data_IF_504656639227
#
_entry.id   IF_504656639227
#
_cell.length_a   1.000
_cell.length_b   1.000
_cell.length_c   1.000
_cell.angle_alpha   90.00
_cell.angle_beta   90.00
_cell.angle_gamma   90.00
#
_symmetry.space_group_name_H-M   'P 1'
#
loop_
_entity.id
_entity.type
_entity.pdbx_description
1 polymer ?
#
# COMPACT_ATOMS: atom_id res chain seq x y z
N UNK A 1 -49.58 -12.06 -24.41
CA UNK A 1 -48.92 -11.30 -23.77
C UNK A 1 -47.56 -11.98 -22.81
N UNK A 2 -47.58 -12.92 -22.49
CA UNK A 2 -46.59 -13.73 -21.83
C UNK A 2 -45.37 -14.31 -22.19
N UNK A 3 -45.38 -14.68 -23.88
CA UNK A 3 -44.65 -15.28 -24.23
C UNK A 3 -43.86 -14.05 -25.28
N UNK A 4 -44.57 -13.02 -25.68
CA UNK A 4 -43.93 -11.96 -26.46
C UNK A 4 -42.95 -10.84 -25.34
N UNK A 5 -43.49 -11.12 -23.84
CA UNK A 5 -42.35 -10.49 -23.01
C UNK A 5 -41.24 -11.29 -22.42
N UNK A 6 -41.91 -12.43 -23.08
CA UNK A 6 -40.46 -13.44 -22.57
C UNK A 6 -39.36 -13.87 -23.72
N UNK A 7 -39.71 -13.53 -25.08
CA UNK A 7 -39.24 -13.21 -26.31
C UNK A 7 -38.29 -11.85 -26.47
N UNK A 8 -39.14 -10.46 -26.22
CA UNK A 8 -38.39 -9.47 -25.53
C UNK A 8 -36.95 -9.39 -24.78
N UNK A 9 -37.30 -10.43 -23.61
CA UNK A 9 -36.24 -10.26 -22.75
C UNK A 9 -34.89 -11.02 -23.10
N UNK A 10 -35.41 -12.27 -23.64
CA UNK A 10 -34.12 -13.45 -24.85
C UNK A 10 -33.61 -12.76 -25.70
N UNK A 11 -34.52 -11.89 -26.69
CA UNK A 11 -33.62 -12.00 -27.70
C UNK A 11 -33.34 -10.42 -28.18
N UNK A 12 -34.14 -9.36 -27.07
CA UNK A 12 -33.69 -8.11 -27.27
C UNK A 12 -32.94 -7.34 -25.69
N UNK A 13 -33.19 -7.84 -24.96
CA UNK A 13 -32.71 -7.64 -23.54
C UNK A 13 -31.85 -8.68 -23.31
N UNK A 14 -31.47 -9.82 -23.62
CA UNK A 14 -30.96 -10.77 -23.08
C UNK A 14 -29.18 -10.43 -23.26
N UNK A 15 -28.61 -9.85 -24.09
CA UNK A 15 -26.95 -9.00 -23.70
C UNK A 15 -26.72 -8.74 -22.77
N UNK A 16 -27.71 -7.69 -22.80
CA UNK A 16 -27.55 -7.00 -21.57
C UNK A 16 -27.84 -7.12 -19.70
N UNK A 17 -29.01 -8.27 -20.36
CA UNK A 17 -29.17 -8.93 -18.91
C UNK A 17 -27.88 -9.97 -18.38
N UNK A 18 -27.40 -10.72 -19.51
CA UNK A 18 -26.27 -11.53 -19.15
C UNK A 18 -25.15 -10.40 -18.86
N UNK A 19 -24.85 -9.25 -19.37
CA UNK A 19 -23.75 -8.50 -18.61
C UNK A 19 -23.70 -8.04 -17.90
N UNK A 20 -25.18 -7.70 -16.81
CA UNK A 20 -25.50 -7.53 -15.73
C UNK A 20 -24.85 -8.26 -14.61
N UNK A 21 -25.97 -9.66 -15.11
CA UNK A 21 -25.51 -10.62 -14.28
C UNK A 21 -23.90 -11.01 -13.97
N UNK A 22 -23.37 -11.12 -15.33
CA UNK A 22 -22.01 -11.56 -14.95
C UNK A 22 -21.40 -10.14 -14.45
N UNK A 23 -21.48 -8.81 -14.53
CA UNK A 23 -20.88 -7.98 -13.62
C UNK A 23 -21.39 -8.21 -12.28
N UNK A 24 -22.63 -8.89 -11.85
CA UNK A 24 -23.02 -9.13 -10.23
C UNK A 24 -22.47 -10.58 -9.67
N UNK A 25 -22.12 -11.48 -10.85
CA UNK A 25 -21.57 -12.91 -10.38
C UNK A 25 -20.15 -12.92 -10.35
N UNK A 26 -19.41 -11.74 -11.07
CA UNK A 26 -17.72 -11.59 -10.62
C UNK A 26 -17.30 -10.66 -10.08
N UNK A 27 -16.22 -11.50 -9.22
CA UNK A 27 -15.16 -10.96 -8.32
C UNK A 27 -13.91 -10.60 -9.50
N UNK A 28 -13.26 -9.35 -9.16
CA UNK A 28 -12.31 -8.93 -9.56
C UNK A 28 -11.60 -8.63 -8.64
N UNK A 29 -10.27 -9.86 -8.13
CA UNK A 29 -9.12 -9.69 -7.37
C UNK A 29 -8.32 -9.05 -8.07
N UNK A 30 -7.90 -8.23 -7.71
CA UNK A 30 -6.71 -7.09 -8.17
C UNK A 30 -5.28 -7.19 -7.58
N UNK A 31 -4.30 -8.18 -8.27
CA UNK A 31 -3.02 -8.29 -8.32
C UNK A 31 -2.69 -6.74 -7.97
N UNK A 32 -1.68 -6.79 -7.25
CA UNK A 32 -0.92 -5.56 -6.99
C UNK A 32 0.81 -5.68 -7.65
N UNK A 33 0.59 -4.66 -8.21
CA UNK A 33 1.81 -5.11 -9.12
C UNK A 33 3.32 -4.58 -7.76
N UNK A 34 4.71 -4.82 -8.66
CA UNK A 34 5.89 -4.76 -7.77
C UNK A 34 5.86 -3.69 -8.09
N UNK A 35 6.04 -2.83 -7.47
CA UNK A 35 7.02 -1.12 -7.81
C UNK A 35 7.98 -1.26 -8.07
N UNK A 36 8.46 -0.41 -9.41
CA UNK A 36 10.45 -0.79 -9.69
C UNK A 36 10.94 0.08 -8.98
N UNK A 37 11.90 -0.67 -9.01
CA UNK A 37 13.23 0.01 -7.52
C UNK A 37 14.00 1.25 -8.39
N UNK A 38 14.52 2.06 -7.56
CA UNK A 38 15.22 3.12 -7.49
C UNK A 38 16.91 2.80 -7.07
N UNK A 39 17.72 3.26 -7.73
CA UNK A 39 18.82 3.12 -7.74
C UNK A 39 20.02 4.50 -7.99
N UNK A 40 20.76 4.13 -7.25
CA UNK A 40 21.71 5.40 -7.29
C UNK A 40 22.67 5.26 -8.98
N UNK A 41 23.72 5.87 -9.07
CA UNK A 41 24.56 5.29 -10.49
C UNK A 41 25.58 4.17 -10.25
N UNK A 42 25.68 3.82 -8.92
CA UNK A 42 26.81 3.22 -8.77
C UNK A 42 26.12 1.52 -8.73
N UNK A 43 24.86 1.35 -8.80
CA UNK A 43 23.86 0.60 -8.66
C UNK A 43 23.44 0.00 -6.99
N UNK A 44 23.33 1.00 -6.11
CA UNK A 44 23.29 0.56 -4.65
C UNK A 44 21.11 0.94 -4.74
N UNK A 45 20.77 0.29 -3.84
CA UNK A 45 19.42 0.74 -3.87
C UNK A 45 19.24 1.70 -2.93
N UNK A 46 18.33 2.63 -3.71
CA UNK A 46 17.85 3.83 -2.65
C UNK A 46 16.47 3.56 -2.25
N UNK A 47 15.25 3.13 -2.97
CA UNK A 47 14.11 3.05 -2.61
C UNK A 47 13.50 1.37 -3.73
N UNK A 48 13.16 0.60 -2.44
CA UNK A 48 12.62 -0.51 -3.60
C UNK A 48 10.84 -1.04 -2.61
N UNK A 49 10.42 -2.17 -3.31
CA UNK A 49 9.46 -2.55 -2.31
C UNK A 49 9.27 -3.93 -1.83
N UNK A 50 8.69 -4.19 -0.51
CA UNK A 50 9.06 -5.15 -0.05
C UNK A 50 7.82 -5.78 -0.23
N UNK A 51 7.58 -6.98 -0.32
CA UNK A 51 6.22 -8.34 -0.10
C UNK A 51 5.99 -8.09 1.31
N UNK A 52 4.71 -7.63 1.55
CA UNK A 52 4.13 -7.70 3.06
C UNK A 52 2.40 -8.07 2.88
N UNK A 53 1.43 -8.00 3.52
CA UNK A 53 0.27 -8.67 3.28
C UNK A 53 -0.44 -7.72 4.16
N UNK A 54 -2.18 -7.69 3.37
CA UNK A 54 -2.95 -6.87 4.13
C UNK A 54 -4.33 -7.96 4.80
N UNK A 55 -4.18 -7.79 6.07
CA UNK A 55 -5.30 -8.86 6.45
C UNK A 55 -7.16 -8.05 6.79
N UNK A 56 -7.76 -8.79 5.87
CA UNK A 56 -8.64 -8.89 6.30
C UNK A 56 -9.60 -9.67 6.67
N UNK A 57 -11.34 -9.20 7.05
CA UNK A 57 -11.82 -10.20 7.64
C UNK A 57 -13.40 -10.38 7.10
N UNK A 58 -13.86 -11.16 6.44
CA UNK A 58 -15.45 -11.13 6.87
C UNK A 58 -16.07 -11.70 8.02
N UNK A 59 -16.52 -10.48 8.59
CA UNK A 59 -17.20 -10.95 10.28
C UNK A 59 -18.63 -11.50 10.21
N UNK A 60 -19.09 -11.99 9.19
CA UNK A 60 -20.41 -12.40 9.01
C UNK A 60 -19.85 -14.61 8.75
N UNK A 61 -18.66 -14.86 8.19
CA UNK A 61 -18.01 -15.93 8.27
C UNK A 61 -17.10 -16.21 9.49
N UNK A 62 -16.88 -15.53 10.12
CA UNK A 62 -16.08 -15.55 11.79
C UNK A 62 -17.45 -16.58 13.07
N UNK A 63 -17.40 -17.89 12.77
CA UNK A 63 -18.67 -18.12 13.20
C UNK A 63 -18.06 -19.93 13.71
N UNK A 64 -18.60 -20.15 14.69
CA UNK A 64 -18.24 -21.77 15.06
C UNK A 64 -18.97 -22.54 14.60
N UNK A 65 -18.14 -23.61 14.05
CA UNK A 65 -18.89 -24.79 12.72
C UNK A 65 -19.72 -25.37 13.66
N UNK A 66 -19.63 -25.53 14.80
CA UNK A 66 -20.18 -26.81 16.01
C UNK A 66 -21.43 -26.08 16.75
N UNK A 67 -21.32 -24.63 17.37
CA UNK A 67 -22.21 -24.11 18.67
C UNK A 67 -22.13 -22.25 18.31
N UNK A 68 -23.18 -22.24 17.44
CA UNK A 68 -24.06 -21.13 17.15
C UNK A 68 -23.71 -20.12 18.69
N UNK A 69 -24.23 -20.86 19.54
CA UNK A 69 -23.92 -19.34 21.25
C UNK A 69 -22.53 -19.27 21.41
N UNK A 70 -21.23 -20.12 20.89
CA UNK A 70 -19.92 -19.55 21.19
C UNK A 70 -19.21 -18.48 20.03
N UNK A 71 -20.18 -18.52 19.17
CA UNK A 71 -19.71 -17.20 17.96
C UNK A 71 -19.03 -16.33 18.73
N UNK A 72 -20.15 -15.30 19.51
CA UNK A 72 -19.47 -14.02 20.40
C UNK A 72 -18.32 -14.16 20.65
N UNK A 73 -17.93 -15.36 22.00
CA UNK A 73 -16.51 -15.77 22.61
C UNK A 73 -15.61 -16.33 21.40
N UNK A 74 -15.90 -16.58 20.36
CA UNK A 74 -14.88 -16.30 19.03
C UNK A 74 -14.63 -15.30 18.20
N UNK A 75 -15.18 -14.67 18.09
CA UNK A 75 -14.89 -13.39 17.68
C UNK A 75 -14.65 -12.58 18.77
N UNK A 76 -14.38 -12.46 19.64
CA UNK A 76 -13.95 -11.89 20.75
C UNK A 76 -12.49 -12.40 21.05
N UNK A 77 -12.40 -13.79 20.89
CA UNK A 77 -10.67 -14.50 21.05
C UNK A 77 -9.80 -13.74 19.57
N UNK A 78 -10.75 -13.85 18.19
CA UNK A 78 -10.16 -13.44 17.55
C UNK A 78 -9.51 -11.96 17.46
N UNK A 79 -10.42 -11.03 18.13
CA UNK A 79 -10.56 -9.24 17.71
C UNK A 79 -9.06 -9.52 19.18
N UNK A 80 -9.17 -9.93 20.03
CA UNK A 80 -8.12 -10.10 21.63
C UNK A 80 -6.38 -10.85 20.70
N UNK A 81 -6.51 -11.81 19.34
CA UNK A 81 -5.59 -12.08 18.84
C UNK A 81 -4.91 -11.14 17.66
N UNK A 82 -5.96 -9.88 17.14
CA UNK A 82 -5.47 -9.32 16.28
C UNK A 82 -5.02 -8.48 16.87
N UNK A 83 -5.61 -7.50 18.09
CA UNK A 83 -4.95 -6.32 19.15
C UNK A 83 -3.52 -6.67 19.61
N UNK A 84 -3.17 -8.23 19.77
CA UNK A 84 -1.74 -8.53 20.75
C UNK A 84 -0.87 -9.18 19.36
N UNK A 85 -1.22 -9.00 18.53
CA UNK A 85 -0.44 -9.67 17.25
C UNK A 85 -0.28 -8.36 16.58
N UNK A 86 -0.53 -7.25 16.51
CA UNK A 86 -0.75 -6.35 15.56
C UNK A 86 -1.00 -5.28 16.05
N UNK A 87 -0.66 -5.03 17.26
CA UNK A 87 -1.04 -3.69 18.61
C UNK A 87 -1.70 -3.23 18.20
N UNK A 88 -2.81 -3.52 17.78
CA UNK A 88 -4.25 -2.50 17.51
C UNK A 88 -4.84 -2.35 19.10
N UNK A 89 -5.65 -1.19 18.95
CA UNK A 89 -6.76 -1.10 19.98
C UNK A 89 -8.06 -2.06 20.07
N UNK A 90 -8.28 -2.86 21.20
CA UNK A 90 -8.94 -3.95 21.03
C UNK A 90 -10.26 -3.46 20.85
N UNK A 91 -10.99 -2.35 21.24
CA UNK A 91 -12.34 -1.56 21.38
C UNK A 91 -12.66 -1.47 20.03
N UNK A 92 -11.67 -1.01 19.21
CA UNK A 92 -11.91 -0.58 17.76
C UNK A 92 -11.77 -1.94 17.03
N UNK A 93 -10.77 -2.86 17.48
CA UNK A 93 -10.89 -4.26 16.97
C UNK A 93 -12.12 -5.54 16.80
N UNK A 94 -12.83 -5.49 17.84
CA UNK A 94 -14.01 -5.66 18.27
C UNK A 94 -15.35 -5.65 17.54
N UNK A 95 -15.17 -3.86 17.30
CA UNK A 95 -16.20 -3.80 16.46
C UNK A 95 -15.86 -3.90 14.83
N UNK A 96 -14.90 -4.08 14.45
CA UNK A 96 -14.62 -4.60 13.38
C UNK A 96 -14.87 -5.67 13.23
N UNK A 97 -14.88 -6.94 13.98
CA UNK A 97 -14.54 -8.23 14.40
C UNK A 97 -16.06 -8.57 14.28
N UNK A 98 -17.19 -8.21 15.10
CA UNK A 98 -18.44 -7.84 15.47
C UNK A 98 -19.65 -7.51 14.29
N UNK A 99 -18.75 -7.05 13.49
CA UNK A 99 -19.66 -5.92 12.49
C UNK A 99 -20.35 -6.90 11.24
N UNK A 100 -21.16 -6.33 10.64
CA UNK A 100 -22.03 -6.87 9.47
C UNK A 100 -21.47 -7.03 8.28
N UNK A 101 -20.16 -6.16 8.19
CA UNK A 101 -19.70 -5.46 6.92
C UNK A 101 -19.36 -7.53 6.30
N UNK A 102 -19.22 -7.10 5.20
CA UNK A 102 -18.83 -8.33 3.90
C UNK A 102 -17.32 -8.54 4.20
N UNK A 103 -16.75 -7.42 4.26
CA UNK A 103 -15.30 -7.33 4.25
C UNK A 103 -14.89 -5.85 5.41
N UNK A 104 -14.01 -6.28 5.70
CA UNK A 104 -13.22 -5.40 7.09
C UNK A 104 -11.46 -5.88 6.96
N UNK A 105 -10.87 -4.12 6.81
CA UNK A 105 -9.72 -4.10 7.04
C UNK A 105 -9.36 -4.23 8.13
N UNK A 106 -8.25 -5.17 8.98
CA UNK A 106 -8.10 -5.32 10.40
C UNK A 106 -6.59 -4.28 10.12
N UNK A 107 -5.70 -4.89 9.16
CA UNK A 107 -4.15 -4.00 9.74
C UNK A 107 -3.97 -3.90 8.15
N UNK A 108 -3.27 -3.16 7.81
CA UNK A 108 -2.55 -2.74 6.28
C UNK A 108 -0.85 -3.04 5.85
N UNK A 109 -0.21 -3.81 4.87
CA UNK A 109 1.04 -3.37 4.70
C UNK A 109 1.90 -4.44 6.23
N UNK A 110 0.96 -5.90 6.56
CA UNK A 110 1.60 -5.89 7.52
C UNK A 110 2.93 -7.07 7.39
N UNK A 111 4.30 -6.96 8.15
CA UNK A 111 5.53 -8.09 7.73
C UNK A 111 4.99 -9.34 7.85
N UNK A 112 5.93 -10.31 6.91
CA UNK A 112 6.15 -11.65 6.88
C UNK A 112 6.08 -12.37 8.99
N UNK A 113 6.37 -11.63 9.77
CA UNK A 113 6.84 -12.19 11.21
C UNK A 113 5.73 -11.97 11.55
N UNK A 114 4.48 -10.81 11.61
CA UNK A 114 3.36 -10.63 12.36
C UNK A 114 2.28 -11.47 11.60
N UNK A 115 2.42 -11.78 10.36
CA UNK A 115 1.53 -12.79 9.34
C UNK A 115 1.71 -14.17 9.73
N UNK A 116 2.54 -14.63 9.95
CA UNK A 116 3.31 -16.10 10.61
C UNK A 116 2.89 -16.55 11.68
N UNK A 117 2.85 -15.59 12.93
CA UNK A 117 1.98 -15.21 14.16
C UNK A 117 0.96 -15.55 13.99
N UNK A 118 -0.04 -14.89 13.15
CA UNK A 118 -1.39 -15.12 13.00
C UNK A 118 -1.59 -16.43 12.62
N UNK A 119 -0.97 -16.70 11.35
CA UNK A 119 -1.23 -18.13 10.50
C UNK A 119 -0.91 -19.21 11.66
N UNK A 120 0.00 -19.17 12.55
CA UNK A 120 0.55 -20.03 13.95
C UNK A 120 -1.27 -19.88 14.89
N UNK A 121 -1.50 -19.14 14.84
CA UNK A 121 -2.31 -18.66 16.02
C UNK A 121 -3.93 -19.52 15.68
N UNK A 122 -3.76 -19.02 13.81
CA UNK A 122 -5.07 -19.41 13.03
C UNK A 122 -5.44 -21.09 13.44
N UNK A 123 -4.31 -22.04 13.00
CA UNK A 123 -3.83 -23.43 12.91
C UNK A 123 -4.36 -23.84 14.97
N UNK A 124 -3.47 -23.46 15.65
CA UNK A 124 -3.39 -23.78 17.14
C UNK A 124 -4.96 -23.61 17.52
N UNK A 125 -6.26 -22.31 17.21
CA UNK A 125 -7.11 -22.71 17.12
C UNK A 125 -8.37 -23.11 16.45
N UNK A 126 -7.93 -23.50 14.85
CA UNK A 126 -8.92 -23.93 13.92
C UNK A 126 -9.19 -23.00 13.22
N UNK A 127 -8.96 -21.52 13.37
CA UNK A 127 -9.94 -20.42 12.42
C UNK A 127 -9.14 -20.50 11.48
N UNK A 128 -10.01 -20.66 10.43
CA UNK A 128 -9.50 -20.31 9.26
C UNK A 128 -10.63 -19.69 8.25
N UNK A 129 -12.03 -19.75 8.35
CA UNK A 129 -12.93 -19.02 7.75
C UNK A 129 -12.72 -17.53 8.60
N UNK A 130 -13.20 -17.07 7.27
CA UNK A 130 -13.13 -15.56 7.77
C UNK A 130 -12.28 -14.89 8.07
N UNK A 131 -11.49 -15.30 7.18
CA UNK A 131 -9.58 -14.06 7.65
C UNK A 131 -9.06 -14.41 6.55
N UNK A 132 -8.99 -13.12 5.79
CA UNK A 132 -7.93 -13.42 4.68
C UNK A 132 -6.55 -12.40 4.45
N UNK A 133 -5.36 -13.31 3.94
CA UNK A 133 -4.20 -12.55 4.26
C UNK A 133 -3.61 -12.68 2.76
N UNK A 134 -4.08 -11.12 2.02
CA UNK A 134 -3.96 -10.43 0.87
C UNK A 134 -2.49 -10.27 0.81
N UNK A 135 -1.52 -10.24 -0.49
CA UNK A 135 -0.78 -10.07 -0.71
C UNK A 135 -0.31 -8.85 -1.09
N UNK A 136 0.27 -7.62 -0.34
CA UNK A 136 0.45 -6.71 -0.80
C UNK A 136 1.94 -5.84 -1.34
N UNK A 137 1.99 -4.51 -1.23
CA UNK A 137 3.49 -4.30 -1.01
C UNK A 137 3.91 -2.91 -0.58
N UNK A 138 5.31 -2.62 -0.02
CA UNK A 138 5.33 -1.83 0.50
C UNK A 138 6.53 -1.35 0.40
N UNK A 139 6.19 0.65 0.09
CA UNK A 139 8.00 0.98 -0.22
C UNK A 139 8.66 1.13 1.02
N UNK A 140 9.93 0.77 0.44
CA UNK A 140 10.94 0.97 1.77
C UNK A 140 12.34 1.70 0.87
N UNK A 141 12.71 2.88 1.88
CA UNK A 141 13.86 3.06 1.68
C UNK A 141 15.02 3.10 2.65
N UNK A 142 15.61 1.96 1.93
CA UNK A 142 16.90 1.77 2.99
C UNK A 142 17.60 2.84 4.22
N UNK A 143 17.98 3.56 3.26
CA UNK A 143 18.42 5.36 3.75
C UNK A 143 17.81 6.03 4.23
N UNK A 144 16.46 5.97 4.58
CA UNK A 144 15.55 6.64 5.30
C UNK A 144 15.51 8.48 4.97
N UNK A 145 16.42 8.85 5.45
CA UNK A 145 16.69 10.83 4.82
C UNK A 145 17.08 11.33 4.11
N UNK A 146 17.96 10.33 3.24
CA UNK A 146 18.81 10.50 2.16
C UNK A 146 17.82 11.18 1.23
N UNK A 147 18.42 11.89 0.13
CA UNK A 147 17.50 12.22 -1.09
C UNK A 147 16.34 12.57 -0.68
N UNK A 148 15.87 12.76 0.31
CA UNK A 148 14.37 12.87 0.27
C UNK A 148 13.77 13.96 -0.01
N UNK A 149 14.05 15.09 -0.34
CA UNK A 149 12.84 15.66 -1.26
C UNK A 149 13.24 15.72 -2.82
N UNK A 150 14.39 15.00 -3.04
CA UNK A 150 14.44 14.16 -4.15
C UNK A 150 14.11 13.05 -4.84
N UNK A 151 13.86 12.30 -3.99
CA UNK A 151 13.03 10.28 -4.55
C UNK A 151 11.85 11.24 -4.04
N UNK A 152 11.35 11.25 -3.01
CA UNK A 152 9.87 11.99 -2.44
C UNK A 152 9.39 10.53 -1.89
N UNK A 153 8.28 10.66 -1.66
CA UNK A 153 7.23 9.54 -0.96
C UNK A 153 5.88 8.96 -1.65
N UNK A 154 5.89 7.44 -1.57
CA UNK A 154 4.69 7.15 -1.92
C UNK A 154 3.75 7.17 -1.11
N UNK A 155 2.82 6.81 -1.21
CA UNK A 155 1.03 6.95 -0.14
C UNK A 155 1.23 5.56 0.30
N UNK A 156 0.16 5.41 1.05
CA UNK A 156 -0.38 3.55 1.37
C UNK A 156 -0.91 2.67 0.50
N UNK A 157 -1.09 3.30 -0.84
CA UNK A 157 -1.75 2.87 -2.30
C UNK A 157 -0.68 2.67 -3.09
N UNK A 158 0.62 2.43 -2.85
CA UNK A 158 1.68 2.83 -3.67
C UNK A 158 1.95 3.87 -5.02
N UNK A 159 1.11 4.63 -4.67
CA UNK A 159 0.75 6.14 -5.62
C UNK A 159 2.29 6.62 -5.38
N UNK A 160 2.60 7.31 -6.12
CA UNK A 160 4.05 8.46 -6.13
C UNK A 160 3.26 9.74 -5.51
N UNK A 161 3.59 10.26 -4.18
CA UNK A 161 3.27 11.89 -4.00
C UNK A 161 4.18 12.98 -4.01
N UNK A 162 5.34 12.55 -4.37
CA UNK A 162 6.37 13.59 -4.43
C UNK A 162 7.52 13.07 -5.25
N UNK A 163 8.43 14.03 -5.73
CA UNK A 163 9.63 13.75 -5.70
C UNK A 163 9.51 12.78 -7.42
N UNK A 164 10.90 12.32 -7.40
CA UNK A 164 11.01 11.08 -8.45
C UNK A 164 9.64 10.29 -8.56
N UNK A 165 9.46 9.36 -7.41
CA UNK A 165 8.43 8.81 -7.46
C UNK A 165 6.93 9.38 -7.50
N UNK A 166 6.51 10.70 -7.67
CA UNK A 166 5.31 11.36 -7.93
C UNK A 166 5.93 11.04 -9.99
N UNK A 167 6.89 11.69 -10.32
CA UNK A 167 7.17 12.12 -11.64
C UNK A 167 7.29 10.93 -12.85
N UNK A 168 7.76 9.99 -12.00
CA UNK A 168 8.47 8.47 -12.67
C UNK A 168 6.95 7.56 -12.33
N UNK A 169 5.90 7.89 -11.62
CA UNK A 169 4.97 7.30 -11.17
C UNK A 169 4.82 6.23 -12.04
N UNK A 170 4.30 6.37 -13.50
CA UNK A 170 3.64 5.93 -14.70
C UNK A 170 4.67 4.49 -14.59
N UNK A 171 5.96 4.88 -14.76
CA UNK A 171 6.66 4.23 -14.99
C UNK A 171 7.20 2.88 -13.85
N UNK A 172 7.34 3.49 -12.56
CA UNK A 172 7.49 2.76 -11.59
C UNK A 172 6.63 2.01 -11.24
N UNK A 173 5.16 2.53 -10.89
CA UNK A 173 4.07 1.36 -10.41
C UNK A 173 3.77 0.31 -11.41
N UNK A 174 4.25 -0.18 -12.53
CA UNK A 174 3.68 -0.80 -13.44
C UNK A 174 1.87 -1.08 -13.79
N UNK A 175 1.49 -2.25 -14.38
CA UNK A 175 0.32 -2.53 -14.54
C UNK A 175 -0.48 -3.49 -13.67
N UNK A 176 -1.24 -3.56 -12.83
CA UNK A 176 -2.18 -4.24 -11.98
C UNK A 176 -2.48 -5.43 -13.16
N UNK A 177 -2.34 -6.79 -12.52
CA UNK A 177 -2.98 -7.53 -12.67
C UNK A 177 -4.53 -8.12 -12.25
N UNK A 178 -5.43 -8.33 -13.14
CA UNK A 178 -7.05 -9.41 -12.06
C UNK A 178 -7.10 -11.00 -12.28
N UNK A 179 -7.38 -11.05 -10.98
CA UNK A 179 -7.96 -12.82 -11.16
C UNK A 179 -9.55 -12.04 -11.63
N UNK A 180 -10.38 -12.63 -12.68
CA UNK A 180 -11.59 -12.50 -12.77
C UNK A 180 -12.39 -13.98 -12.79
N UNK A 181 -12.81 -14.09 -11.50
CA UNK A 181 -13.83 -15.62 -11.13
C UNK A 181 -15.23 -15.42 -11.00
N UNK A 182 -16.38 -15.73 -11.21
CA UNK A 182 -17.34 -16.38 -11.06
C UNK A 182 -17.73 -16.75 -9.85
N UNK A 183 -18.63 -16.11 -8.69
CA UNK A 183 -19.27 -16.35 -7.51
C UNK A 183 -20.76 -16.19 -7.87
N UNK A 184 -21.22 -17.17 -6.92
CA UNK A 184 -22.55 -17.48 -6.95
C UNK A 184 -23.75 -15.89 -5.84
N UNK A 185 -24.27 -16.08 -5.88
CA UNK A 185 -25.15 -14.61 -5.47
C UNK A 185 -25.15 -14.74 -4.08
N UNK A 186 -24.49 -15.98 -3.23
CA UNK A 186 -24.11 -16.10 -1.91
C UNK A 186 -22.16 -15.89 -2.01
N UNK A 187 -21.87 -15.51 -2.55
CA UNK A 187 -20.41 -15.64 -3.25
C UNK A 187 -19.53 -16.76 -2.76
N UNK A 188 -20.06 -17.59 -2.71
CA UNK A 188 -19.35 -18.86 -3.12
C UNK A 188 -18.73 -18.87 -4.47
N UNK A 189 -17.47 -19.81 -4.61
CA UNK A 189 -17.24 -20.20 -6.20
C UNK A 189 -17.74 -21.22 -6.62
N UNK A 190 -18.58 -21.01 -7.97
CA UNK A 190 -18.86 -21.75 -8.79
C UNK A 190 -17.62 -22.51 -9.44
N UNK A 191 -18.11 -24.06 -8.82
CA UNK A 191 -17.05 -24.77 -9.45
C UNK A 191 -17.14 -25.04 -11.26
N UNK A 192 -16.37 -24.93 -11.42
CA UNK A 192 -16.22 -25.66 -13.21
C UNK A 192 -16.24 -23.83 -14.06
N UNK A 193 -16.15 -22.93 -14.07
CA UNK A 193 -16.17 -21.62 -14.16
C UNK A 193 -14.83 -21.63 -14.44
N UNK A 194 -14.67 -20.76 -15.89
CA UNK A 194 -13.23 -20.04 -16.32
C UNK A 194 -13.00 -19.25 -15.65
N UNK A 195 -11.96 -19.22 -14.58
CA UNK A 195 -10.94 -18.27 -14.20
C UNK A 195 -10.47 -17.27 -15.35
N UNK A 196 -10.05 -16.31 -15.19
CA UNK A 196 -9.32 -15.28 -16.67
C UNK A 196 -8.41 -14.53 -15.47
N UNK A 197 -7.47 -15.41 -15.49
CA UNK A 197 -5.91 -14.70 -15.10
C UNK A 197 -5.54 -13.56 -16.03
N UNK A 198 -5.50 -12.52 -15.54
CA UNK A 198 -4.56 -11.41 -16.48
C UNK A 198 -3.03 -11.01 -15.35
N UNK A 199 -2.06 -11.43 -15.59
CA UNK A 199 -0.77 -11.28 -14.94
C UNK A 199 -0.45 -9.44 -14.33
N UNK A 200 -0.39 -9.16 -13.30
CA UNK A 200 0.58 -8.23 -13.20
C UNK A 200 1.36 -7.86 -13.64
N UNK A 201 1.83 -6.59 -14.31
CA UNK A 201 3.01 -6.45 -14.98
C UNK A 201 3.97 -5.69 -13.71
N UNK A 202 5.04 -5.73 -13.38
CA UNK A 202 6.05 -4.99 -12.47
C UNK A 202 6.27 -3.81 -13.10
N UNK A 203 6.55 -2.91 -12.20
CA UNK A 203 7.50 -1.58 -12.19
C UNK A 203 8.70 -1.73 -12.96
N UNK A 204 9.20 -0.91 -13.99
CA UNK A 204 10.61 -0.53 -14.54
C UNK A 204 11.17 0.14 -13.03
N UNK A 205 12.78 -0.26 -13.12
CA UNK A 205 13.75 0.13 -12.21
C UNK A 205 13.82 1.37 -13.06
N UNK A 206 14.80 2.44 -12.22
CA UNK A 206 14.69 3.54 -12.26
C UNK A 206 16.06 4.04 -11.70
N UNK A 207 17.67 4.14 -13.16
CA UNK A 207 19.00 4.24 -12.21
C UNK A 207 18.81 6.10 -12.16
N UNK A 208 19.50 6.96 -11.33
CA UNK A 208 19.71 8.17 -10.90
C UNK A 208 21.45 8.00 -11.21
N UNK A 209 21.62 9.35 -12.26
CA UNK A 209 22.99 9.86 -11.62
C UNK A 209 23.65 10.42 -10.50
N UNK A 210 22.60 10.62 -9.29
CA UNK A 210 23.25 10.49 -8.13
C UNK A 210 24.32 9.40 -8.00
N UNK A 211 25.22 9.88 -6.70
CA UNK A 211 26.33 8.77 -6.13
C UNK A 211 26.19 8.86 -4.40
N UNK A 212 25.55 8.07 -3.87
CA UNK A 212 25.23 7.94 -2.77
C UNK A 212 26.38 8.32 -2.01
N UNK A 213 27.39 8.25 -2.08
CA UNK A 213 28.78 8.19 -0.93
C UNK A 213 28.80 9.85 -1.11
N UNK A 214 28.99 10.46 -2.65
CA UNK A 214 28.94 11.98 -2.60
C UNK A 214 27.76 12.19 -1.93
N UNK A 215 26.49 12.14 -1.93
CA UNK A 215 24.77 12.22 -1.33
C UNK A 215 25.51 12.61 0.02
N UNK A 216 25.85 11.33 0.63
CA UNK A 216 26.15 11.53 2.35
C UNK A 216 26.89 12.22 2.36
N UNK A 217 27.97 12.34 2.11
CA UNK A 217 28.94 13.40 2.42
C UNK A 217 28.16 14.59 2.56
N UNK A 218 27.62 15.44 1.52
CA UNK A 218 27.56 16.31 1.15
C UNK A 218 25.93 16.89 1.51
N UNK A 219 25.24 15.99 2.59
CA UNK A 219 24.36 16.04 3.34
C UNK A 219 24.49 16.30 4.93
N UNK A 220 25.83 15.27 5.25
CA UNK A 220 26.71 15.43 6.39
C UNK A 220 26.88 17.16 6.72
N UNK A 221 27.95 17.43 5.73
CA UNK A 221 28.22 18.92 5.56
C UNK A 221 27.57 20.24 5.47
N UNK A 222 26.42 19.88 4.94
CA UNK A 222 25.52 20.46 4.71
C UNK A 222 24.36 20.91 6.13
N UNK A 223 24.30 19.67 6.88
CA UNK A 223 23.65 20.00 7.68
C UNK A 223 24.29 20.75 9.19
N UNK A 224 25.70 20.30 9.06
CA UNK A 224 26.57 21.06 9.69
C UNK A 224 27.16 22.50 9.33
N UNK A 225 27.17 22.74 8.40
CA UNK A 225 27.35 23.99 8.06
C UNK A 225 26.05 25.30 8.44
N UNK A 226 24.44 24.48 8.22
CA UNK A 226 23.52 24.67 9.04
C UNK A 226 23.37 25.11 10.29
N UNK A 227 23.36 23.94 10.79
CA UNK A 227 23.60 24.25 12.53
C UNK A 227 24.84 25.01 13.16
N UNK A 228 25.78 24.75 12.54
CA UNK A 228 26.50 25.86 13.28
C UNK A 228 26.47 27.13 13.11
N UNK A 229 25.92 27.71 12.17
CA UNK A 229 25.77 29.24 11.76
C UNK A 229 24.72 29.38 12.16
N UNK A 230 23.48 28.42 12.41
CA UNK A 230 22.38 29.32 13.09
C UNK A 230 21.61 29.43 11.55
N UNK A 231 21.55 28.77 10.80
CA UNK A 231 20.83 29.30 9.48
C UNK A 231 19.51 28.68 9.72
N UNK A 232 18.24 29.98 9.61
CA UNK A 232 16.72 29.82 10.32
C UNK A 232 15.94 29.12 9.35
N UNK A 233 16.26 29.33 7.92
CA UNK A 233 15.75 28.69 6.41
C UNK A 233 16.32 27.36 6.13
N UNK A 234 16.74 26.71 6.84
CA UNK A 234 18.06 25.61 6.30
C UNK A 234 18.74 26.07 5.10
N UNK A 235 19.17 24.88 3.86
CA UNK A 235 20.00 25.47 3.02
C UNK A 235 20.06 24.27 1.79
N UNK A 236 20.40 24.22 0.78
CA UNK A 236 20.37 23.75 -0.35
C UNK A 236 22.22 23.29 -1.11
N UNK A 237 22.22 22.49 -1.18
CA UNK A 237 23.63 21.96 -2.00
C UNK A 237 23.48 20.91 -3.48
N UNK A 238 23.88 21.57 -4.16
CA UNK A 238 23.77 20.50 -5.42
C UNK A 238 25.35 20.54 -5.83
N UNK A 239 25.95 19.11 -6.33
CA UNK A 239 26.98 19.19 -7.21
C UNK A 239 26.40 17.86 -8.32
N UNK A 240 27.75 19.14 -9.45
CA UNK A 240 27.00 18.66 -10.18
C UNK A 240 28.81 18.67 -11.79
N UNK A 241 28.65 17.47 -12.21
CA UNK A 241 29.74 16.81 -12.85
C UNK A 241 29.65 18.36 -14.18
N UNK A 242 30.68 19.02 -14.22
CA UNK A 242 30.58 19.93 -15.59
C UNK A 242 30.54 19.94 -17.10
N UNK A 243 31.29 18.44 -17.32
CA UNK A 243 31.54 18.19 -18.49
C UNK A 243 30.02 17.13 -18.74
N UNK A 244 29.60 16.31 -18.48
CA UNK A 244 28.40 15.24 -18.75
C UNK A 244 27.30 16.58 -18.52
N UNK A 245 27.09 17.17 -17.18
CA UNK A 245 26.12 17.87 -16.53
C UNK A 245 24.90 17.04 -15.56
N UNK A 246 25.68 15.67 -15.55
CA UNK A 246 25.18 14.61 -14.16
C UNK A 246 25.07 15.36 -13.21
N UNK A 247 23.90 15.34 -12.31
CA UNK A 247 23.96 15.40 -10.72
C UNK A 247 24.48 14.81 -10.26
N UNK A 248 25.38 14.66 -9.72
CA UNK A 248 25.96 13.56 -8.26
C UNK A 248 25.62 13.63 -7.24
N UNK A 249 24.90 14.92 -6.62
CA UNK A 249 23.97 15.14 -5.07
C UNK A 249 23.31 15.88 -5.25
N UNK A 250 22.24 16.44 -4.66
CA UNK A 250 21.16 17.08 -4.76
C UNK A 250 20.73 17.17 -2.79
N UNK A 251 21.05 18.09 -2.31
CA UNK A 251 21.05 17.34 -0.41
C UNK A 251 19.95 18.85 -0.15
N UNK A 252 19.22 18.70 0.71
CA UNK A 252 18.51 20.00 1.38
C UNK A 252 18.30 19.60 2.50
N UNK A 253 18.79 20.56 3.77
CA UNK A 253 18.22 20.66 4.95
C UNK A 253 17.22 21.49 5.78
N UNK A 254 16.66 21.65 6.56
CA UNK A 254 16.14 20.02 7.04
C UNK A 254 15.66 19.23 6.10
N UNK A 255 15.88 17.94 6.18
CA UNK A 255 15.55 16.85 5.70
C UNK A 255 14.11 15.97 6.53
N UNK A 256 13.53 14.95 5.76
CA UNK A 256 12.49 14.04 6.33
C UNK A 256 12.85 12.83 6.19
N UNK A 257 12.44 11.60 7.18
CA UNK A 257 12.12 10.48 7.36
C UNK A 257 10.91 9.93 5.74
N UNK A 258 11.64 9.07 4.52
CA UNK A 258 11.02 8.56 3.38
C UNK A 258 10.11 7.94 4.15
N UNK A 259 10.61 6.91 4.70
CA UNK A 259 9.58 5.52 5.86
C UNK A 259 8.59 6.41 6.24
N UNK A 260 8.39 7.12 6.87
CA UNK A 260 7.59 8.48 7.60
C UNK A 260 7.36 9.39 7.19
N UNK A 261 6.89 9.52 6.15
CA UNK A 261 7.08 11.30 5.51
C UNK A 261 5.88 12.08 5.73
N UNK A 262 5.17 11.81 6.91
CA UNK A 262 3.95 12.35 7.76
C UNK A 262 4.36 12.44 9.12
N UNK A 263 5.36 12.10 9.48
CA UNK A 263 5.62 12.09 10.98
C UNK A 263 6.16 13.90 10.92
N UNK A 264 5.44 14.96 11.36
CA UNK A 264 5.91 16.57 11.68
C UNK A 264 7.74 16.12 12.00
N UNK A 265 8.30 16.89 11.59
CA UNK A 265 9.84 16.93 12.40
C UNK A 265 9.60 18.54 12.63
N UNK A 266 10.16 18.47 13.54
CA UNK A 266 10.12 20.66 14.45
C UNK A 266 10.73 20.95 13.90
N UNK A 267 11.50 20.99 12.78
CA UNK A 267 11.58 21.67 11.67
C UNK A 267 10.54 22.04 9.97
N UNK A 268 9.66 20.89 10.20
CA UNK A 268 8.68 20.94 9.02
C UNK A 268 7.59 21.79 9.74
N UNK A 269 7.37 21.49 10.85
CA UNK A 269 6.41 22.48 11.07
C UNK A 269 6.28 24.12 10.99
N UNK A 270 7.85 24.79 11.26
CA UNK A 270 7.93 25.74 10.99
C UNK A 270 7.49 26.50 9.34
N UNK A 271 8.32 25.58 8.48
CA UNK A 271 7.84 25.72 6.91
C UNK A 271 6.65 25.94 6.34
N UNK A 272 5.64 24.64 7.24
CA UNK A 272 4.24 24.58 6.77
C UNK A 272 3.52 26.29 7.06
N UNK A 273 4.68 26.91 8.66
CA UNK A 273 3.26 27.96 8.86
C UNK A 273 3.56 29.23 8.23
N UNK A 274 5.08 29.34 7.76
CA UNK A 274 5.51 30.77 7.13
C UNK A 274 4.84 30.51 5.78
N UNK A 275 4.53 29.69 4.81
CA UNK A 275 3.80 29.26 3.50
C UNK A 275 2.06 29.78 3.88
N UNK A 276 1.71 29.57 5.13
CA UNK A 276 0.42 29.98 5.12
C UNK A 276 0.02 31.52 5.37
N UNK A 277 1.00 32.04 5.96
CA UNK A 277 1.07 33.38 6.29
C UNK A 277 1.91 34.09 4.51
N UNK A 278 2.34 33.82 3.55
CA UNK A 278 2.34 34.00 2.32
C UNK A 278 1.45 34.60 0.96
N UNK A 279 0.41 33.26 1.22
CA UNK A 279 -0.91 33.68 0.63
C UNK A 279 -2.10 34.29 0.59
N UNK A 280 -1.73 35.48 1.43
CA UNK A 280 -2.59 36.58 1.91
C UNK A 280 -2.22 37.66 1.50
N UNK A 281 -1.31 37.92 0.26
CA UNK A 281 -1.33 39.34 0.30
C UNK A 281 -1.86 39.07 -1.52
#
# INVERSE_FOLDING_TARGET
>A
LLIGRIGFLQFVQGNYLKELAYNQQSINQIISPKRGSIYDSTGKVLATSASVDTITINPEKIKDSKNSDNTQALKEKVAKAFSDIFELDYDETLKKVTGTSKVETIAKKVEQSKVDQLKKWMDENNVSVGINIDEDTKRYYPYSTVLSQVIGSCGSDNQGLAGIENKWDKVLAGTPGKIVSSKSASQEEIPNTEETYIAAENGSDLTLTVDLNIQTIVEKYLKQAVVDNNVENGGNCIVMNPKTGDILAMATYPNYDLNQPFTPNEYAVSYTHLRAHETRG
#
